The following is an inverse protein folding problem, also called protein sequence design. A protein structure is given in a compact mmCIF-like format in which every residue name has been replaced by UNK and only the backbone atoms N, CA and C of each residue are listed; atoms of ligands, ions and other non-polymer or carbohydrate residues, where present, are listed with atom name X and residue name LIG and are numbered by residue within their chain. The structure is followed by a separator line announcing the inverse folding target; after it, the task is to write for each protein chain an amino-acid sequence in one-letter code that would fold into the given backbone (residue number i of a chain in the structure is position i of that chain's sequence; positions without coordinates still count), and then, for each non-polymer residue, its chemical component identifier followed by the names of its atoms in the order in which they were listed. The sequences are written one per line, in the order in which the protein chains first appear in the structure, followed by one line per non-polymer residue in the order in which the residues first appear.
data_IF_697095626575
#
_entry.id   IF_697095626575
#
_cell.length_a   1.000
_cell.length_b   1.000
_cell.length_c   1.000
_cell.angle_alpha   90.00
_cell.angle_beta   90.00
_cell.angle_gamma   90.00
#
_symmetry.space_group_name_H-M   'P 1'
#
loop_
_entity.id
_entity.type
_entity.pdbx_description
1 polymer ?
#
# COMPACT_ATOMS: atom_id res chain seq x y z
N UNK A 1 -15.90 10.11 0.30
CA UNK A 1 -14.66 9.36 -0.09
C UNK A 1 -14.93 7.96 0.82
N UNK A 2 -14.53 7.45 0.99
CA UNK A 2 -14.83 6.08 1.41
C UNK A 2 -14.06 5.33 2.28
N UNK A 3 -12.49 5.72 1.56
CA UNK A 3 -11.77 5.34 2.01
C UNK A 3 -10.86 6.52 3.21
N UNK A 4 -11.43 7.67 2.83
CA UNK A 4 -11.70 9.17 4.15
C UNK A 4 -12.24 8.85 5.18
N UNK A 5 -13.34 8.45 5.18
CA UNK A 5 -14.35 8.25 5.86
C UNK A 5 -13.78 6.96 6.98
N UNK A 6 -13.76 5.88 6.48
CA UNK A 6 -12.67 4.62 6.91
C UNK A 6 -11.64 5.06 7.65
N UNK A 7 -10.89 5.75 7.17
CA UNK A 7 -9.35 6.50 7.68
C UNK A 7 -9.89 7.50 8.96
N UNK A 8 -10.88 8.27 9.29
CA UNK A 8 -11.70 8.81 10.32
C UNK A 8 -12.39 8.33 11.30
N UNK A 9 -12.68 7.10 10.79
CA UNK A 9 -13.57 6.15 11.97
C UNK A 9 -13.16 5.19 12.58
N UNK A 10 -11.10 4.88 12.03
CA UNK A 10 -10.70 3.41 12.16
C UNK A 10 -10.15 3.71 13.86
N UNK A 11 -10.89 2.43 14.90
CA UNK A 11 -10.13 2.39 15.45
C UNK A 11 -8.70 1.86 16.10
N UNK A 12 -8.31 1.61 17.22
CA UNK A 12 -7.05 0.82 17.36
C UNK A 12 -6.95 -0.85 17.21
N UNK A 13 -5.84 -0.80 16.55
CA UNK A 13 -5.44 -2.03 16.17
C UNK A 13 -6.13 -2.38 14.47
N UNK A 14 -6.80 -1.77 14.27
CA UNK A 14 -7.12 -1.72 12.66
C UNK A 14 -6.04 -1.39 11.67
N UNK A 15 -5.52 -1.98 10.61
CA UNK A 15 -5.00 -1.44 9.37
C UNK A 15 -5.84 -1.10 8.14
N UNK A 16 -5.96 0.13 7.64
CA UNK A 16 -6.58 1.03 6.67
C UNK A 16 -5.26 0.59 5.18
N UNK A 17 -5.88 -0.47 4.40
CA UNK A 17 -5.17 -0.50 3.06
C UNK A 17 -5.99 0.08 2.12
N UNK A 18 -5.10 1.33 1.77
CA UNK A 18 -5.90 2.27 0.18
C UNK A 18 -4.72 1.75 -0.99
N UNK A 19 -5.79 1.66 -2.25
CA UNK A 19 -4.89 1.58 -3.16
C UNK A 19 -5.07 3.01 -4.25
N UNK A 20 -4.18 3.16 -5.33
CA UNK A 20 -4.34 4.21 -5.95
C UNK A 20 -3.69 3.47 -7.46
N UNK A 21 -3.74 3.98 -8.27
CA UNK A 21 -3.33 4.07 -9.80
C UNK A 21 -2.92 5.02 -10.32
N UNK A 22 -1.87 5.15 -10.39
CA UNK A 22 -1.33 6.63 -10.89
C UNK A 22 -0.24 6.24 -11.78
N UNK A 23 -0.52 7.65 -12.73
CA UNK A 23 0.96 7.89 -14.45
C UNK A 23 1.52 8.48 -13.91
N UNK A 24 1.73 9.07 -13.17
CA UNK A 24 2.52 10.38 -12.95
C UNK A 24 2.66 11.03 -11.55
N UNK A 25 3.52 11.38 -11.25
CA UNK A 25 4.05 11.71 -9.89
C UNK A 25 3.95 10.69 -9.18
N UNK A 26 3.33 9.50 -8.91
CA UNK A 26 2.62 8.58 -8.48
C UNK A 26 3.25 8.36 -7.14
N UNK A 27 4.51 7.91 -6.44
CA UNK A 27 4.79 8.17 -5.18
C UNK A 27 4.56 9.48 -3.91
N UNK A 28 4.41 10.96 -5.22
CA UNK A 28 4.42 12.02 -4.46
C UNK A 28 2.45 12.13 -4.08
N UNK A 29 2.03 11.11 -5.37
CA UNK A 29 0.48 11.29 -4.79
C UNK A 29 0.00 11.00 -3.61
N UNK A 30 0.03 9.59 -3.88
CA UNK A 30 0.03 8.33 -3.16
C UNK A 30 0.46 9.24 -1.34
N UNK A 31 1.61 9.27 -1.80
CA UNK A 31 2.20 10.01 -0.01
C UNK A 31 0.98 10.89 0.47
N UNK A 32 0.39 11.92 -0.76
CA UNK A 32 -0.56 12.64 -0.17
C UNK A 32 -1.78 12.26 0.13
N UNK A 33 -1.90 11.19 -0.48
CA UNK A 33 -3.21 9.77 -0.50
C UNK A 33 -3.28 9.53 0.77
N UNK A 34 -2.43 9.02 0.95
CA UNK A 34 -1.80 8.34 2.50
C UNK A 34 -2.19 9.25 3.65
N UNK A 35 -1.67 10.31 3.61
CA UNK A 35 -1.86 11.07 5.01
C UNK A 35 -3.47 11.73 5.15
N UNK A 36 -4.08 12.40 3.98
CA UNK A 36 -5.31 12.52 3.46
C UNK A 36 -6.27 11.48 3.97
N UNK A 37 -5.87 10.59 3.93
CA UNK A 37 -7.03 9.20 4.02
C UNK A 37 -6.73 8.38 5.70
N UNK A 38 -5.98 9.18 5.79
CA UNK A 38 -5.72 8.11 7.43
C UNK A 38 -5.52 6.78 7.12
N UNK A 39 -5.07 6.35 6.13
CA UNK A 39 -3.95 5.15 5.74
C UNK A 39 -3.40 4.40 6.24
N UNK A 40 -3.07 3.57 6.90
CA UNK A 40 -1.70 2.79 7.18
C UNK A 40 -0.69 2.31 6.45
N UNK A 41 -1.31 1.63 5.18
CA UNK A 41 -0.58 1.60 3.92
C UNK A 41 -1.33 2.16 2.64
N UNK A 42 -0.07 2.58 1.70
CA UNK A 42 -0.91 2.70 0.30
C UNK A 42 -0.65 1.66 -0.65
N UNK A 43 -0.90 0.76 -1.26
CA UNK A 43 -0.05 -0.07 -2.58
C UNK A 43 -0.80 1.08 -3.57
N UNK A 44 0.61 1.52 -4.20
CA UNK A 44 0.36 2.34 -5.45
C UNK A 44 0.62 1.64 -6.85
N UNK A 45 -0.21 1.55 -7.45
CA UNK A 45 0.22 0.82 -9.06
C UNK A 45 0.40 2.00 -9.93
N UNK A 46 1.84 2.02 -10.33
CA UNK A 46 2.16 2.68 -11.44
C UNK A 46 2.18 2.48 -12.85
N UNK A 47 1.27 2.36 -13.72
CA UNK A 47 0.69 2.38 -14.62
C UNK A 47 1.99 3.28 -16.08
N UNK A 48 2.31 2.62 -16.86
CA UNK A 48 2.76 3.10 -17.91
C UNK A 48 2.83 2.78 -19.16
N UNK A 49 3.52 3.30 -20.08
CA UNK A 49 3.42 2.46 -21.59
C UNK A 49 4.76 1.98 -21.70
N UNK A 50 5.15 0.99 -22.52
CA UNK A 50 6.44 0.75 -22.99
C UNK A 50 5.98 1.46 -24.74
N UNK A 51 6.97 2.29 -24.75
CA UNK A 51 7.10 3.03 -25.72
C UNK A 51 7.66 2.11 -27.47
N UNK A 52 8.39 1.72 -26.97
CA UNK A 52 9.59 0.37 -27.67
C UNK A 52 8.71 -0.53 -27.99
N UNK A 53 7.57 -1.29 -27.14
CA UNK A 53 7.09 -2.34 -27.55
C UNK A 53 5.90 -1.97 -27.51
N UNK A 54 4.71 -1.42 -27.24
CA UNK A 54 4.01 -0.95 -26.91
C UNK A 54 2.50 -1.36 -25.81
N UNK A 55 3.70 -2.05 -24.80
CA UNK A 55 3.10 -2.63 -23.78
C UNK A 55 2.68 -1.80 -22.53
N UNK A 56 1.90 -2.29 -21.75
CA UNK A 56 1.52 -1.53 -20.58
C UNK A 56 2.73 -2.29 -19.79
N UNK A 57 3.47 -1.44 -18.74
CA UNK A 57 3.95 -1.54 -17.83
C UNK A 57 3.35 -1.33 -16.42
N UNK A 58 3.23 -2.08 -15.48
CA UNK A 58 2.77 -2.12 -14.21
C UNK A 58 3.74 -2.22 -12.79
N UNK A 59 4.11 -1.53 -12.12
CA UNK A 59 4.65 -1.06 -10.93
C UNK A 59 4.70 -0.87 -9.55
N UNK A 60 4.49 -2.08 -8.94
CA UNK A 60 3.80 -1.74 -7.46
C UNK A 60 4.74 -1.36 -6.60
N UNK A 61 4.44 0.08 -5.59
CA UNK A 61 5.19 0.22 -4.47
C UNK A 61 3.94 0.32 -3.50
N UNK A 62 4.62 -0.23 -1.91
CA UNK A 62 3.68 -0.15 -0.67
C UNK A 62 4.39 0.79 0.13
N UNK A 63 3.93 1.87 0.13
CA UNK A 63 4.37 3.27 1.16
C UNK A 63 3.16 3.11 2.77
N UNK A 64 3.98 2.95 3.92
CA UNK A 64 3.30 3.16 5.39
C UNK A 64 3.06 4.41 5.75
N UNK A 65 2.37 4.65 6.68
CA UNK A 65 1.91 5.86 7.56
C UNK A 65 3.59 6.28 8.38
N UNK A 66 4.36 5.14 8.53
CA UNK A 66 5.47 5.28 9.36
C UNK A 66 6.45 5.96 8.37
N UNK A 67 6.56 5.51 7.38
CA UNK A 67 7.71 6.50 6.35
C UNK A 67 8.22 5.41 5.66
N UNK A 68 7.88 4.30 5.87
CA UNK A 68 7.85 2.97 5.08
C UNK A 68 7.86 2.80 3.78
N UNK A 69 9.09 2.33 2.25
CA UNK A 69 8.67 2.18 1.35
C UNK A 69 9.13 0.52 0.65
N UNK A 70 8.28 0.18 -0.12
CA UNK A 70 8.74 -0.95 -0.23
C UNK A 70 8.07 -0.88 -1.61
N UNK A 71 9.32 -1.45 -2.22
CA UNK A 71 9.59 -1.26 -4.04
C UNK A 71 9.42 -2.85 -4.63
N UNK A 72 8.02 -3.09 -4.82
CA UNK A 72 8.11 -4.49 -5.71
C UNK A 72 8.48 -4.66 -7.08
N UNK A 73 8.07 -3.46 -7.86
CA UNK A 73 8.55 -3.84 -9.07
C UNK A 73 7.72 -4.45 -10.02
N UNK A 74 7.74 -5.45 -10.95
CA UNK A 74 6.80 -5.56 -12.06
C UNK A 74 6.77 -7.48 -11.19
N UNK A 75 5.49 -7.80 -10.29
CA UNK A 75 5.55 -8.95 -10.03
C UNK A 75 4.38 -9.89 -10.36
N UNK A 76 4.14 -10.89 -10.10
CA UNK A 76 2.55 -11.57 -10.59
C UNK A 76 2.00 -11.11 -9.36
N UNK A 77 0.84 -11.33 -9.93
CA UNK A 77 -0.36 -10.45 -8.56
C UNK A 77 -0.76 -11.25 -7.67
N UNK A 78 -0.39 -12.66 -7.53
CA UNK A 78 -0.28 -13.37 -6.63
C UNK A 78 0.95 -13.20 -5.33
N UNK A 79 2.05 -13.20 -5.86
CA UNK A 79 3.46 -12.54 -4.92
C UNK A 79 3.13 -11.02 -4.53
N UNK A 80 2.34 -10.17 -5.66
CA UNK A 80 1.92 -8.88 -5.01
C UNK A 80 1.00 -8.72 -3.58
N UNK A 81 0.19 -10.02 -3.64
CA UNK A 81 -1.25 -9.91 -2.99
C UNK A 81 -0.20 -10.14 -1.56
N UNK A 82 0.93 -11.54 -1.35
CA UNK A 82 1.42 -12.01 -0.72
C UNK A 82 2.50 -10.55 0.23
N UNK A 83 2.53 -9.48 -0.44
CA UNK A 83 3.39 -8.72 0.15
C UNK A 83 3.24 -7.83 0.25
N UNK A 84 1.49 -7.40 0.18
CA UNK A 84 0.66 -6.61 0.65
C UNK A 84 0.17 -7.08 1.95
N UNK A 85 -0.10 -8.30 2.40
CA UNK A 85 -0.63 -9.24 3.26
C UNK A 85 0.49 -9.11 4.49
N UNK A 86 2.13 -9.30 4.17
CA UNK A 86 3.02 -9.52 5.04
C UNK A 86 2.87 -7.94 5.81
N UNK A 87 2.67 -7.17 4.86
CA UNK A 87 2.69 -5.77 5.48
C UNK A 87 1.71 -5.26 6.08
N UNK A 88 0.21 -6.01 5.99
CA UNK A 88 -0.52 -5.93 7.43
C UNK A 88 -0.55 -6.22 7.93
N UNK A 89 -0.05 -7.59 7.83
CA UNK A 89 0.33 -8.62 9.30
C UNK A 89 1.24 -7.71 10.24
N UNK A 90 2.28 -7.08 9.19
CA UNK A 90 2.94 -6.63 10.48
C UNK A 90 2.74 -5.12 10.97
N UNK A 91 1.56 -4.69 10.63
CA UNK A 91 1.26 -3.75 11.67
C UNK A 91 -0.07 -3.97 12.27
N UNK A 92 -0.56 -5.13 12.44
CA UNK A 92 -1.43 -5.72 13.89
C UNK A 92 -0.47 -5.34 14.69
N UNK A 93 -1.24 -5.42 16.09
CA UNK A 93 -0.33 -5.10 17.51
C UNK A 93 0.81 -6.28 17.65
N UNK A 94 1.71 -5.84 17.53
CA UNK A 94 3.38 -6.20 17.71
C UNK A 94 3.46 -7.52 18.89
N UNK A 95 2.37 -6.80 20.36
CA UNK A 95 2.31 -7.45 20.96
C UNK A 95 1.58 -8.83 21.23
N UNK A 96 0.64 -8.45 20.69
CA UNK A 96 -0.28 -9.81 20.20
C UNK A 96 0.76 -11.18 19.56
N UNK A 97 1.35 -10.68 18.62
CA UNK A 97 2.09 -11.20 17.37
C UNK A 97 3.47 -11.98 18.41
N UNK A 98 3.79 -11.14 19.46
CA UNK A 98 5.40 -11.81 20.19
C UNK A 98 4.64 -12.69 21.20
N UNK A 99 3.30 -12.45 22.18
CA UNK A 99 2.61 -13.02 22.91
C UNK A 99 2.15 -14.31 22.42
N UNK A 100 1.93 -13.95 20.79
CA UNK A 100 0.83 -15.61 20.51
C UNK A 100 1.76 -17.06 20.73
N UNK A 101 3.15 -17.09 20.68
CA UNK A 101 3.63 -18.28 20.64
C UNK A 101 3.92 -18.53 22.15
N UNK A 102 3.53 -17.87 22.62
CA UNK A 102 3.92 -18.04 24.24
C UNK A 102 3.05 -19.64 24.50
#
# INVERSE_FOLDING_TARGET
DIAAELGANKRPGQVLVAFAAETHDAIHNAKGKLTRKRADLIVVNEVGVDLVFGADRNTVTILGADGSTTALGELPKDDVADAIWDQVVSRFDPQVGDAGPV
#
